data_IF_151222241430
#
_entry.id   IF_151222241430
#
_cell.length_a   1.000
_cell.length_b   1.000
_cell.length_c   1.000
_cell.angle_alpha   90.00
_cell.angle_beta   90.00
_cell.angle_gamma   90.00
#
_symmetry.space_group_name_H-M   'P 1'
#
loop_
_entity.id
_entity.type
_entity.pdbx_description
1 polymer ?
#
# COMPACT_ATOMS: atom_id res chain seq x y z
N UNK A 1 10.60 9.95 4.06
CA UNK A 1 10.69 9.52 2.22
C UNK A 1 10.76 7.85 2.36
N UNK A 2 9.57 7.87 1.47
CA UNK A 2 9.31 5.91 1.61
C UNK A 2 8.08 6.32 0.83
N UNK A 3 7.97 4.96 0.51
CA UNK A 3 6.86 4.65 -0.37
C UNK A 3 4.86 4.87 0.55
N UNK A 4 4.37 6.11 0.33
CA UNK A 4 3.49 6.40 1.30
C UNK A 4 1.87 5.99 0.32
N UNK A 5 1.71 5.81 -0.60
CA UNK A 5 0.69 5.65 -1.09
C UNK A 5 0.69 4.32 -1.90
N UNK A 6 -0.87 3.91 -1.44
CA UNK A 6 -1.24 2.45 -2.25
C UNK A 6 -1.31 2.76 -3.29
N UNK A 7 -1.84 4.06 -4.14
CA UNK A 7 -1.56 3.42 -5.42
C UNK A 7 0.10 3.25 -6.49
N UNK A 8 0.88 3.78 -5.29
CA UNK A 8 2.52 3.53 -6.02
C UNK A 8 3.01 2.39 -5.31
N UNK A 9 2.75 2.08 -4.46
CA UNK A 9 2.85 0.56 -4.12
C UNK A 9 1.92 -0.21 -4.48
N UNK A 10 1.04 -0.61 -5.52
CA UNK A 10 0.58 -1.04 -6.91
C UNK A 10 1.49 -1.10 -7.21
N UNK A 11 2.44 -0.18 -8.52
CA UNK A 11 3.38 0.22 -9.23
C UNK A 11 4.50 -0.29 -8.76
N UNK A 12 4.90 -0.40 -8.02
CA UNK A 12 6.15 -1.15 -7.16
C UNK A 12 5.89 -2.93 -7.12
N UNK A 13 4.86 -3.27 -6.97
CA UNK A 13 4.66 -4.83 -6.97
C UNK A 13 4.46 -5.40 -8.37
N UNK A 14 3.65 -4.66 -9.05
CA UNK A 14 3.63 -4.71 -10.75
C UNK A 14 4.95 -4.77 -11.37
N UNK A 15 6.18 -3.76 -10.95
CA UNK A 15 7.29 -3.53 -11.59
C UNK A 15 8.11 -4.96 -10.83
N UNK A 16 8.12 -5.03 -9.85
CA UNK A 16 8.35 -6.54 -8.95
C UNK A 16 7.91 -7.64 -9.98
N UNK A 17 6.66 -7.52 -10.39
CA UNK A 17 5.89 -8.86 -11.07
C UNK A 17 6.64 -9.22 -12.34
N UNK A 18 6.87 -8.02 -12.95
CA UNK A 18 7.67 -8.04 -14.05
C UNK A 18 9.12 -8.28 -14.78
N UNK A 19 9.65 -7.67 -13.82
CA UNK A 19 11.27 -7.74 -13.66
C UNK A 19 11.47 -9.03 -12.80
N UNK A 20 11.19 -9.93 -11.56
CA UNK A 20 11.43 -10.98 -11.23
C UNK A 20 10.46 -12.34 -11.08
N UNK A 21 9.51 -11.86 -11.62
CA UNK A 21 8.38 -12.94 -11.82
C UNK A 21 7.60 -13.49 -10.55
N UNK A 22 6.48 -14.06 -10.40
CA UNK A 22 5.95 -14.63 -9.01
C UNK A 22 6.33 -15.07 -8.02
N UNK A 23 7.70 -15.56 -8.05
CA UNK A 23 8.51 -16.18 -6.70
C UNK A 23 9.18 -14.96 -5.93
N UNK A 24 9.13 -13.91 -6.86
CA UNK A 24 9.54 -12.85 -5.58
C UNK A 24 8.11 -11.96 -5.39
N UNK A 25 7.12 -12.24 -4.92
CA UNK A 25 5.75 -11.93 -4.96
C UNK A 25 5.76 -12.20 -3.22
N UNK A 26 6.69 -12.58 -2.21
CA UNK A 26 6.63 -13.61 -0.97
C UNK A 26 7.63 -12.40 0.11
N UNK A 27 6.94 -12.18 1.20
CA UNK A 27 6.70 -11.33 2.43
C UNK A 27 8.68 -11.38 2.58
N UNK A 28 8.94 -12.82 2.44
CA UNK A 28 10.31 -13.04 2.79
C UNK A 28 11.35 -12.53 1.70
N UNK A 29 10.75 -12.70 0.08
CA UNK A 29 11.62 -11.84 -0.58
C UNK A 29 11.85 -10.17 -1.11
N UNK A 30 10.22 -10.03 -0.79
CA UNK A 30 10.07 -8.25 -0.42
C UNK A 30 9.00 -7.92 0.54
N UNK A 31 9.61 -6.34 0.63
CA UNK A 31 8.77 -5.96 1.94
C UNK A 31 8.78 -4.44 1.71
N UNK A 32 7.57 -3.59 1.75
CA UNK A 32 7.73 -2.17 1.85
C UNK A 32 8.26 -1.69 3.36
N UNK A 33 9.26 -0.77 3.42
CA UNK A 33 9.16 -0.27 4.41
C UNK A 33 9.01 1.01 4.33
N UNK A 34 7.52 0.92 4.82
CA UNK A 34 6.57 2.18 4.75
C UNK A 34 6.45 2.92 6.39
N UNK A 35 6.65 3.87 7.32
CA UNK A 35 5.68 4.44 8.21
C UNK A 35 4.17 4.79 7.88
N UNK A 36 3.73 5.18 6.76
CA UNK A 36 2.37 5.92 6.62
C UNK A 36 1.82 5.07 5.38
N UNK A 37 2.38 3.85 4.86
CA UNK A 37 1.64 3.16 3.61
C UNK A 37 0.42 2.23 3.88
N UNK A 38 0.22 1.93 5.75
CA UNK A 38 -0.37 1.20 5.57
C UNK A 38 -2.08 1.89 6.33
N UNK A 39 -1.66 3.14 6.68
CA UNK A 39 -2.58 3.91 7.12
C UNK A 39 -3.57 4.24 5.36
N UNK A 40 -2.48 4.75 4.44
CA UNK A 40 -3.33 5.02 3.79
C UNK A 40 -4.28 3.38 2.52
N UNK A 41 -3.17 2.89 2.62
CA UNK A 41 -4.07 1.66 2.38
C UNK A 41 -5.62 1.23 2.67
N UNK A 42 -5.10 1.48 4.08
CA UNK A 42 -6.77 0.87 5.17
C UNK A 42 -7.73 1.75 4.51
N UNK A 43 -7.53 3.23 4.47
CA UNK A 43 -8.71 4.27 4.08
C UNK A 43 -8.81 4.21 2.12
N UNK A 44 -8.08 3.56 1.51
CA UNK A 44 -8.41 2.84 0.32
C UNK A 44 -9.35 1.53 0.29
N UNK A 45 -9.01 0.81 1.20
CA UNK A 45 -9.91 -0.54 1.27
C UNK A 45 -11.52 0.36 1.92
N UNK A 46 -11.56 1.17 2.98
CA UNK A 46 -12.78 1.76 3.84
C UNK A 46 -13.62 2.67 2.62
N UNK A 47 -12.69 3.18 1.57
CA UNK A 47 -13.59 3.93 0.71
C UNK A 47 -14.38 2.83 -0.55
N UNK A 48 -13.08 1.96 -0.63
CA UNK A 48 -13.78 0.71 -1.68
C UNK A 48 -15.42 0.33 -1.34
N UNK A 49 -14.93 -0.57 0.26
CA UNK A 49 -16.43 -0.60 0.30
C UNK A 49 -17.45 0.56 0.88
N UNK A 50 -17.12 1.70 1.32
CA UNK A 50 -18.85 2.58 1.56
C UNK A 50 -18.81 3.36 0.41
N UNK A 51 -17.76 3.61 -0.23
CA UNK A 51 -18.05 4.86 -1.45
C UNK A 51 -17.46 6.24 -0.94
N UNK A 52 -17.43 6.30 -0.07
CA UNK A 52 -17.05 7.51 0.56
C UNK A 52 -15.45 7.64 1.47
N UNK A 53 -14.73 8.78 1.54
CA UNK A 53 -13.95 9.11 2.40
C UNK A 53 -14.14 8.93 3.63
N UNK A 54 -13.64 8.21 4.42
CA UNK A 54 -13.57 8.44 6.00
C UNK A 54 -12.93 9.50 6.26
N UNK A 55 -13.43 10.45 7.51
CA UNK A 55 -12.40 11.55 7.54
C UNK A 55 -10.53 10.95 7.95
N UNK A 56 -10.13 12.05 7.94
CA UNK A 56 -8.52 11.28 8.52
C UNK A 56 -8.58 11.86 9.52
N UNK A 57 -9.00 11.94 10.63
CA UNK A 57 -9.20 11.04 11.96
C UNK A 57 -9.41 10.18 12.48
N UNK A 58 -10.08 9.47 12.04
CA UNK A 58 -10.31 7.96 12.14
C UNK A 58 -8.88 6.73 12.14
N UNK A 59 -7.65 7.43 11.10
CA UNK A 59 -6.48 6.41 10.60
C UNK A 59 -5.03 7.01 11.19
N UNK A 60 -4.25 6.19 12.18
CA UNK A 60 -2.99 6.97 12.90
C UNK A 60 -2.70 8.46 12.24
N UNK A 61 -2.16 9.33 13.06
CA UNK A 61 -1.38 10.53 12.52
C UNK A 61 -0.17 10.02 13.41
N UNK A 62 0.65 9.30 12.84
CA UNK A 62 2.13 8.92 12.77
C UNK A 62 3.03 9.39 11.54
#
# INVERSE_FOLDING_TARGET
>A
GGISKSKQAIQYLVMLHETLGNDWMTPDLFRFGASSLANDVLMQLQKQKTGAYQSADYFSRD
#
